data_IF_409173729526
#
_entry.id   IF_409173729526
#
_cell.length_a   1.000
_cell.length_b   1.000
_cell.length_c   1.000
_cell.angle_alpha   90.00
_cell.angle_beta   90.00
_cell.angle_gamma   90.00
#
_symmetry.space_group_name_H-M   'P 1'
#
loop_
_entity.id
_entity.type
_entity.pdbx_description
1 polymer ?
#
# COMPACT_ATOMS: atom_id res chain seq x y z
N UNK A 1 -7.76 -16.13 18.95
CA UNK A 1 -7.29 -14.97 19.81
C UNK A 1 -7.45 -13.61 19.26
N UNK A 2 -7.90 -12.82 20.28
CA UNK A 2 -8.01 -11.31 19.75
C UNK A 2 -6.76 -10.66 19.49
N UNK A 3 -6.55 -9.77 18.72
CA UNK A 3 -5.54 -9.27 18.54
C UNK A 3 -5.56 -7.91 19.70
N UNK A 4 -4.29 -7.41 20.22
CA UNK A 4 -3.71 -6.78 21.22
C UNK A 4 -3.79 -5.25 21.05
N UNK A 5 -2.47 -5.12 21.52
CA UNK A 5 -2.02 -3.67 20.93
C UNK A 5 -0.70 -3.93 20.27
N UNK A 6 -0.37 -3.31 19.28
CA UNK A 6 1.03 -3.60 18.54
C UNK A 6 2.43 -3.69 19.94
N UNK A 7 3.17 -4.52 19.67
CA UNK A 7 4.15 -4.54 20.56
C UNK A 7 5.38 -3.70 20.27
N UNK A 8 5.74 -2.89 21.25
CA UNK A 8 7.17 -2.48 21.08
C UNK A 8 7.43 -1.24 20.29
N UNK A 9 8.69 -0.77 20.22
CA UNK A 9 9.14 0.27 19.15
C UNK A 9 9.21 -0.23 17.68
N UNK A 10 9.29 -1.42 17.40
CA UNK A 10 10.14 -1.70 15.90
C UNK A 10 9.00 -1.76 14.89
N UNK A 11 8.81 -0.36 14.54
CA UNK A 11 8.44 -0.73 13.22
C UNK A 11 8.55 -0.18 12.17
N UNK A 12 8.37 -0.91 11.19
CA UNK A 12 9.05 -0.33 9.47
C UNK A 12 7.84 0.88 9.27
N UNK A 13 8.43 1.71 8.68
CA UNK A 13 7.83 3.22 8.51
C UNK A 13 8.06 3.00 6.98
N UNK A 14 7.17 3.55 6.34
CA UNK A 14 7.13 4.23 5.53
C UNK A 14 6.65 6.11 5.25
N UNK A 15 6.79 6.85 4.77
CA UNK A 15 6.48 7.99 4.55
C UNK A 15 6.09 8.42 2.86
N UNK A 16 4.66 8.47 2.82
CA UNK A 16 3.83 9.19 1.49
C UNK A 16 4.19 10.70 1.41
N UNK A 17 3.97 10.93 0.26
CA UNK A 17 3.62 12.57 -0.14
C UNK A 17 2.23 12.85 0.20
N UNK A 18 2.34 13.90 0.52
CA UNK A 18 0.87 14.52 0.40
C UNK A 18 0.33 15.51 -0.70
N UNK A 19 -0.46 15.06 -1.28
CA UNK A 19 -0.79 15.98 -2.65
C UNK A 19 -1.81 16.91 -2.70
N UNK A 20 -1.87 17.77 -2.27
CA UNK A 20 -3.31 19.04 -1.53
C UNK A 20 -2.49 19.89 -2.81
N UNK A 21 -1.79 20.04 -3.02
CA UNK A 21 -0.95 21.53 -4.00
C UNK A 21 -1.09 20.74 -5.52
N UNK A 22 -0.98 19.80 -5.59
CA UNK A 22 -1.36 18.89 -6.95
C UNK A 22 -2.53 19.09 -7.31
N UNK A 23 -3.96 18.83 -6.19
CA UNK A 23 -5.00 19.28 -6.75
C UNK A 23 -5.73 20.20 -7.27
N UNK A 24 -5.05 21.53 -6.44
CA UNK A 24 -5.57 23.23 -6.41
C UNK A 24 -4.51 23.26 -8.17
N UNK A 25 -3.94 23.00 -8.58
CA UNK A 25 -2.95 22.93 -9.96
C UNK A 25 -3.69 22.30 -10.96
N UNK A 26 -4.65 21.52 -10.35
CA UNK A 26 -5.14 19.96 -11.23
C UNK A 26 -4.34 19.59 -12.59
N UNK A 27 -2.80 19.04 -11.89
CA UNK A 27 -2.15 18.24 -12.12
C UNK A 27 -2.41 16.83 -11.51
N UNK A 28 -2.02 15.61 -12.36
CA UNK A 28 -2.45 14.48 -11.77
C UNK A 28 -1.37 13.63 -11.81
N UNK A 29 -0.50 13.87 -11.47
CA UNK A 29 0.68 13.05 -11.48
C UNK A 29 1.45 13.54 -10.25
N UNK A 30 1.45 14.57 -9.35
CA UNK A 30 2.13 14.90 -8.08
C UNK A 30 3.47 13.61 -7.86
N UNK A 31 2.92 12.63 -6.98
CA UNK A 31 3.81 11.42 -6.80
C UNK A 31 4.14 10.02 -7.25
N UNK A 32 3.48 10.42 -8.98
CA UNK A 32 3.29 8.83 -9.44
C UNK A 32 4.90 8.55 -9.68
N UNK A 33 5.25 7.67 -9.72
CA UNK A 33 6.15 6.57 -10.23
C UNK A 33 6.65 5.34 -10.39
N UNK A 34 5.55 4.83 -11.93
CA UNK A 34 5.19 3.89 -12.44
C UNK A 34 6.86 2.88 -12.72
N UNK A 35 7.42 3.07 -12.13
CA UNK A 35 8.79 2.77 -12.28
C UNK A 35 8.85 1.76 -11.04
N UNK A 36 8.15 2.17 -10.03
CA UNK A 36 8.47 1.47 -8.37
C UNK A 36 6.79 0.87 -8.11
N UNK A 37 6.16 1.15 -9.19
CA UNK A 37 4.39 0.94 -8.96
C UNK A 37 3.87 2.18 -8.39
N UNK A 38 4.19 2.89 -7.27
CA UNK A 38 3.52 4.31 -7.15
C UNK A 38 2.33 4.88 -8.10
N UNK A 39 1.66 5.04 -7.07
CA UNK A 39 0.20 5.53 -7.88
C UNK A 39 0.13 6.71 -6.76
N UNK A 40 0.25 7.86 -7.09
CA UNK A 40 -0.26 9.11 -6.59
C UNK A 40 -1.10 9.78 -6.59
N UNK A 41 -2.53 9.44 -6.63
CA UNK A 41 -3.51 10.19 -7.18
C UNK A 41 -4.54 9.81 -6.17
N UNK A 42 -4.68 10.40 -5.49
CA UNK A 42 -5.81 10.81 -4.21
C UNK A 42 -7.01 11.96 -4.64
N UNK A 43 -7.69 11.67 -5.75
CA UNK A 43 -8.55 13.04 -6.32
C UNK A 43 -9.32 12.13 -7.02
N UNK A 44 -10.50 13.20 -7.33
CA UNK A 44 -11.68 12.44 -7.77
C UNK A 44 -11.69 13.01 -9.29
N UNK A 45 -12.36 12.39 -10.61
CA UNK A 45 -12.12 12.81 -11.99
C UNK A 45 -12.36 13.77 -12.38
N UNK A 46 -12.48 15.07 -11.33
CA UNK A 46 -12.52 16.58 -11.83
C UNK A 46 -11.41 17.07 -10.88
N UNK A 47 -10.81 16.45 -10.54
CA UNK A 47 -8.94 16.93 -9.58
C UNK A 47 -9.77 17.41 -8.48
N UNK A 48 -11.22 17.20 -7.78
CA UNK A 48 -11.05 17.35 -6.46
C UNK A 48 -10.06 16.54 -5.34
N UNK A 49 -8.99 17.42 -4.42
CA UNK A 49 -8.74 16.26 -4.18
C UNK A 49 -9.64 16.02 -2.57
N UNK A 50 -9.12 14.74 -2.70
CA UNK A 50 -9.72 13.60 -1.61
C UNK A 50 -8.82 13.04 -0.14
N UNK A 51 -8.47 14.18 0.49
CA UNK A 51 -7.34 13.79 2.05
C UNK A 51 -7.55 12.61 2.60
N UNK A 52 -8.93 12.14 2.42
CA UNK A 52 -9.18 10.38 3.51
C UNK A 52 -8.58 9.23 2.62
N UNK A 53 -8.23 9.56 1.75
CA UNK A 53 -7.49 8.52 0.51
C UNK A 53 -5.86 8.97 0.28
N UNK A 54 -5.54 10.00 0.78
CA UNK A 54 -3.95 10.08 0.61
C UNK A 54 -3.10 9.76 1.88
N UNK A 55 -2.35 8.81 1.66
CA UNK A 55 -1.66 8.10 2.56
C UNK A 55 -0.52 9.23 2.79
N UNK A 56 -0.73 9.29 4.31
CA UNK A 56 0.62 10.26 4.69
C UNK A 56 2.06 9.20 5.13
N UNK A 57 1.73 8.41 5.73
CA UNK A 57 2.24 7.71 6.26
C UNK A 57 1.79 6.21 6.87
N UNK A 58 2.86 4.95 6.95
CA UNK A 58 2.44 3.47 6.65
C UNK A 58 3.39 2.83 7.66
N UNK A 59 2.79 1.66 9.14
CA UNK A 59 4.07 1.09 9.32
C UNK A 59 3.15 -0.31 9.95
N UNK A 60 4.32 -0.92 9.99
CA UNK A 60 4.04 -2.56 10.02
C UNK A 60 4.55 -2.79 11.27
N UNK A 61 4.90 -3.80 12.06
CA UNK A 61 4.65 -4.13 13.20
C UNK A 61 4.34 -5.69 13.09
N UNK A 62 5.53 -6.24 13.74
CA UNK A 62 5.49 -8.34 13.23
C UNK A 62 6.34 -8.92 14.60
N UNK A 63 6.24 -8.15 15.94
CA UNK A 63 6.57 -8.55 17.61
C UNK A 63 5.73 -9.69 18.38
N UNK A 64 4.32 -9.31 17.56
CA UNK A 64 3.38 -10.51 17.80
C UNK A 64 3.65 -12.09 17.25
N UNK A 65 4.25 -12.82 17.87
CA UNK A 65 3.91 -14.24 17.41
C UNK A 65 2.47 -15.02 16.96
N UNK A 66 1.26 -13.97 16.93
CA UNK A 66 0.54 -14.40 16.26
C UNK A 66 0.13 -13.80 14.82
N UNK A 67 0.28 -12.22 15.23
CA UNK A 67 -0.48 -10.82 14.63
C UNK A 67 0.61 -9.67 13.95
N UNK A 68 0.02 -9.98 12.42
CA UNK A 68 1.02 -8.72 12.22
C UNK A 68 0.39 -7.58 12.54
N UNK A 69 0.62 -6.49 12.24
CA UNK A 69 -0.18 -4.99 12.46
C UNK A 69 0.19 -3.91 11.15
N UNK A 70 -0.55 -3.92 10.71
CA UNK A 70 -0.40 -2.64 9.90
C UNK A 70 -1.22 -1.32 10.30
N UNK A 71 -0.93 0.01 9.87
CA UNK A 71 -1.51 1.31 10.32
C UNK A 71 -1.23 1.99 9.28
N UNK A 72 -2.24 2.38 8.60
CA UNK A 72 -2.51 3.34 7.24
C UNK A 72 -2.91 5.08 8.04
N UNK A 73 -2.05 5.97 7.72
CA UNK A 73 -2.43 7.17 8.10
C UNK A 73 -2.68 7.88 6.58
N UNK A 74 -3.82 8.39 7.06
CA UNK A 74 -4.37 9.49 5.69
C UNK A 74 -4.70 10.72 6.19
N UNK A 75 -4.66 11.40 5.02
CA UNK A 75 -4.79 13.46 5.38
C UNK A 75 -5.86 14.12 6.02
N UNK A 76 -6.63 13.28 6.05
CA UNK A 76 -7.94 13.70 6.76
C UNK A 76 -8.55 12.33 7.96
N UNK A 77 -9.31 12.57 8.59
CA UNK A 77 -10.50 11.67 9.21
C UNK A 77 -10.72 10.78 8.47
N UNK A 78 -10.70 9.92 8.30
CA UNK A 78 -11.68 8.42 7.40
C UNK A 78 -12.93 8.62 7.33
N UNK A 79 -13.39 9.27 8.34
CA UNK A 79 -14.86 9.14 8.01
C UNK A 79 -15.60 10.59 7.18
N UNK A 80 -14.39 10.96 7.05
CA UNK A 80 -14.55 12.42 6.03
C UNK A 80 -15.27 11.75 4.48
N UNK A 81 -14.78 10.47 4.15
CA UNK A 81 -15.33 10.22 3.24
C UNK A 81 -16.90 10.02 3.32
N UNK A 82 -17.32 10.94 2.41
CA UNK A 82 -19.22 11.29 2.09
C UNK A 82 -19.54 9.53 1.73
N UNK A 83 -19.62 8.98 0.91
CA UNK A 83 -20.21 7.53 0.29
C UNK A 83 -19.51 6.31 1.27
N UNK A 84 -18.58 6.25 2.29
CA UNK A 84 -17.74 5.16 2.72
C UNK A 84 -17.54 4.29 2.04
N UNK A 85 -17.06 4.62 0.77
CA UNK A 85 -16.50 3.21 -0.05
C UNK A 85 -14.68 3.23 0.04
N UNK A 86 -14.13 3.92 0.64
CA UNK A 86 -12.99 3.89 0.93
C UNK A 86 -12.59 3.02 1.14
N UNK A 87 -11.57 1.58 0.73
CA UNK A 87 -10.69 1.12 1.43
C UNK A 87 -9.78 0.97 1.26
N UNK A 88 -8.92 0.20 2.53
CA UNK A 88 -7.64 0.14 3.15
C UNK A 88 -6.94 -1.16 2.74
N UNK A 89 -5.78 -1.54 2.07
CA UNK A 89 -5.52 -2.95 1.90
C UNK A 89 -3.95 -2.42 2.31
N UNK A 90 -3.56 -4.31 2.51
CA UNK A 90 -2.37 -4.70 2.32
C UNK A 90 -2.10 -5.85 1.19
N UNK A 91 -1.36 -5.31 0.21
CA UNK A 91 -0.82 -6.90 -0.32
C UNK A 91 0.35 -7.36 0.19
N UNK A 92 0.55 -8.50 -0.06
CA UNK A 92 1.46 -9.14 0.32
C UNK A 92 2.04 -9.97 -0.45
N UNK A 93 3.35 -10.65 -1.18
CA UNK A 93 4.39 -11.15 -1.45
C UNK A 93 5.30 -12.23 -0.69
N UNK A 94 4.95 -13.28 -0.39
CA UNK A 94 5.36 -14.07 0.63
C UNK A 94 6.06 -14.99 0.20
N UNK A 95 6.33 -15.19 -0.83
CA UNK A 95 7.59 -16.12 -1.53
C UNK A 95 8.53 -15.85 -2.48
N UNK A 96 8.82 -14.08 -2.22
CA UNK A 96 9.25 -12.54 -2.83
C UNK A 96 9.81 -13.43 -4.20
N UNK A 97 8.98 -13.87 -5.06
CA UNK A 97 8.98 -13.98 -6.80
C UNK A 97 9.11 -12.51 -7.29
N UNK A 98 7.92 -11.37 -6.39
CA UNK A 98 7.97 -10.01 -7.13
C UNK A 98 6.99 -9.89 -7.86
N UNK A 99 5.81 -10.79 -7.01
CA UNK A 99 3.88 -10.87 -7.13
C UNK A 99 3.65 -10.94 -6.05
N UNK A 100 2.22 -10.72 -6.24
CA UNK A 100 1.29 -10.86 -5.61
C UNK A 100 0.56 -12.19 -4.96
N UNK A 101 0.62 -12.32 -3.83
CA UNK A 101 0.01 -13.82 -3.10
C UNK A 101 -1.13 -13.46 -2.58
N UNK A 102 -1.47 -12.43 -1.73
CA UNK A 102 -2.64 -12.16 -0.74
C UNK A 102 -2.71 -10.64 -0.75
N UNK A 103 -3.80 -10.22 -0.81
CA UNK A 103 -4.81 -9.37 -0.68
C UNK A 103 -5.42 -8.97 0.86
N UNK A 104 -5.47 -8.35 1.87
CA UNK A 104 -6.16 -8.11 2.80
C UNK A 104 -6.51 -6.83 2.66
N UNK A 105 -8.20 -6.70 2.71
CA UNK A 105 -9.01 -5.39 2.48
C UNK A 105 -9.97 -5.12 3.66
N UNK A 106 -9.33 -4.02 3.90
CA UNK A 106 -10.77 -3.03 5.10
C UNK A 106 -11.32 -2.13 4.74
N UNK A 107 -12.60 -1.77 4.92
CA UNK A 107 -13.46 -0.87 4.47
C UNK A 107 -13.21 -0.26 5.75
N UNK A 108 -13.94 0.93 5.55
CA UNK A 108 -13.80 2.29 6.94
C UNK A 108 -14.40 1.64 8.08
N UNK A 109 -13.51 1.29 9.17
CA UNK A 109 -13.91 0.45 10.72
C UNK A 109 -15.04 1.40 11.12
N UNK A 110 -15.57 0.69 12.14
CA UNK A 110 -17.05 1.19 12.91
C UNK A 110 -16.47 1.55 13.74
N UNK A 111 -15.37 0.98 14.52
CA UNK A 111 -14.93 1.23 15.73
C UNK A 111 -13.94 1.02 16.12
N UNK A 112 -13.39 1.47 17.03
CA UNK A 112 -12.16 1.78 17.82
C UNK A 112 -11.60 0.30 18.38
N UNK A 113 -12.56 -0.62 18.01
CA UNK A 113 -12.21 -2.01 18.89
C UNK A 113 -12.34 -3.20 17.90
N UNK A 114 -10.83 -3.87 17.89
CA UNK A 114 -10.86 -4.71 16.57
C UNK A 114 -12.58 -5.69 16.33
N UNK A 115 -12.59 -5.82 14.76
CA UNK A 115 -13.42 -6.03 14.50
C UNK A 115 -13.26 -6.97 12.97
N UNK A 116 -14.33 -8.01 12.50
CA UNK A 116 -13.96 -8.72 11.23
C UNK A 116 -14.68 -8.08 10.30
N UNK A 117 -15.38 -7.14 10.82
CA UNK A 117 -16.61 -6.53 9.70
C UNK A 117 -16.14 -5.89 8.85
N UNK A 118 -16.31 -5.95 7.87
CA UNK A 118 -15.92 -5.17 6.47
C UNK A 118 -14.68 -5.41 6.09
N UNK A 119 -13.98 -6.62 6.58
CA UNK A 119 -12.50 -6.95 6.54
C UNK A 119 -12.55 -8.24 5.52
N UNK A 120 -11.96 -8.52 4.60
CA UNK A 120 -11.66 -9.67 2.91
C UNK A 120 -10.41 -9.72 3.06
N UNK A 121 -10.41 -11.28 3.04
CA UNK A 121 -8.67 -11.63 2.60
C UNK A 121 -9.34 -12.73 1.28
N UNK A 122 -8.23 -12.16 -0.04
CA UNK A 122 -8.56 -12.60 -1.33
C UNK A 122 -6.81 -12.98 -1.07
N UNK A 123 -7.12 -14.45 -1.76
CA UNK A 123 -5.52 -15.13 -3.36
C UNK A 123 -6.20 -15.21 -4.44
N UNK A 124 -4.99 -15.42 -4.85
CA UNK A 124 -5.01 -15.59 -6.64
C UNK A 124 -4.40 -17.28 -6.63
N UNK A 125 -4.82 -18.34 -5.89
CA UNK A 125 -4.08 -20.16 -6.08
C UNK A 125 -3.57 -20.21 -6.90
N UNK A 126 -4.35 -20.32 -8.42
CA UNK A 126 -4.11 -20.69 -9.60
C UNK A 126 -2.57 -20.27 -10.33
N UNK A 127 -2.52 -18.58 -9.78
CA UNK A 127 -1.16 -17.74 -10.62
C UNK A 127 -0.84 -16.73 -9.56
N UNK A 128 0.61 -16.04 -9.61
CA UNK A 128 0.55 -15.18 -8.68
C UNK A 128 0.05 -13.91 -9.88
N UNK A 129 -0.05 -13.14 -8.37
CA UNK A 129 -0.86 -11.42 -9.02
C UNK A 129 0.38 -11.03 -10.13
N UNK A 130 0.09 -10.09 -10.68
CA UNK A 130 1.08 -9.15 -11.24
C UNK A 130 1.96 -9.95 -11.94
N UNK A 131 3.10 -8.83 -13.01
CA UNK A 131 4.26 -9.31 -13.63
C UNK A 131 5.46 -9.01 -12.66
N UNK A 132 6.58 -9.52 -13.82
CA UNK A 132 7.79 -9.05 -12.78
C UNK A 132 8.19 -8.29 -12.63
N UNK A 133 7.38 -6.87 -13.67
CA UNK A 133 8.54 -5.82 -14.48
C UNK A 133 7.35 -4.90 -13.48
N UNK A 134 7.59 -4.13 -13.04
CA UNK A 134 7.22 -2.75 -11.97
C UNK A 134 6.36 -1.92 -13.49
N UNK A 135 6.71 -1.53 -14.50
CA UNK A 135 6.26 -0.72 -15.90
C UNK A 135 6.18 -1.58 -16.64
N UNK A 136 4.88 -2.53 -17.05
CA UNK A 136 4.96 -3.34 -18.33
C UNK A 136 3.60 -2.48 -19.20
N UNK A 137 3.36 -2.04 -20.73
CA UNK A 137 2.26 -1.29 -21.12
C UNK A 137 1.26 -3.44 -21.13
N UNK A 138 0.45 -3.45 -20.05
CA UNK A 138 -0.37 -4.82 -20.92
C UNK A 138 -1.34 -4.00 -21.10
N UNK A 139 -1.78 -5.32 -22.20
CA UNK A 139 -2.65 -5.64 -23.66
C UNK A 139 -4.03 -5.54 -22.88
N UNK A 140 -4.32 -6.09 -21.86
CA UNK A 140 -5.47 -6.16 -21.47
C UNK A 140 -5.11 -6.86 -19.75
N UNK A 141 -6.04 -5.87 -19.14
CA UNK A 141 -6.01 -5.86 -17.61
C UNK A 141 -7.35 -7.32 -17.47
N UNK A 142 -8.20 -7.63 -18.42
CA UNK A 142 -9.05 -8.67 -18.42
C UNK A 142 -8.72 -10.06 -18.29
N UNK A 143 -7.26 -10.23 -18.28
CA UNK A 143 -6.95 -11.77 -18.25
C UNK A 143 -7.17 -12.60 -17.05
N UNK A 144 -7.76 -11.51 -16.03
CA UNK A 144 -8.15 -12.54 -14.35
C UNK A 144 -7.12 -13.02 -13.71
N UNK A 145 -6.17 -12.04 -14.10
CA UNK A 145 -4.94 -12.52 -12.92
C UNK A 145 -4.89 -11.87 -11.67
N UNK A 146 -6.07 -10.99 -10.99
CA UNK A 146 -6.11 -10.32 -9.93
C UNK A 146 -6.57 -11.20 -9.03
N UNK A 147 -6.68 -10.98 -7.67
CA UNK A 147 -7.52 -11.75 -6.18
C UNK A 147 -8.78 -12.38 -6.71
N UNK A 148 -8.63 -13.22 -6.88
CA UNK A 148 -10.46 -13.75 -7.23
C UNK A 148 -10.98 -14.62 -6.41
N UNK A 149 -10.07 -15.31 -5.49
CA UNK A 149 -10.65 -16.16 -4.56
C UNK A 149 -10.52 -15.51 -2.97
N UNK A 150 -11.89 -15.02 -2.56
CA UNK A 150 -12.22 -15.01 -1.13
C UNK A 150 -11.59 -16.06 -0.50
N UNK A 151 -11.00 -16.08 0.78
CA UNK A 151 -10.80 -17.15 2.02
C UNK A 151 -11.36 -16.75 3.23
N UNK A 152 -11.60 -15.24 3.30
CA UNK A 152 -12.13 -14.75 4.48
C UNK A 152 -13.29 -13.56 4.11
N UNK A 153 -13.90 -13.59 4.55
CA UNK A 153 -14.77 -12.13 4.66
C UNK A 153 -15.64 -12.28 6.03
N UNK A 154 -15.86 -10.63 6.40
CA UNK A 154 -16.84 -10.75 7.88
C UNK A 154 -16.29 -11.74 8.83
N UNK A 155 -15.51 -12.30 8.69
CA UNK A 155 -14.99 -13.72 9.96
C UNK A 155 -15.77 -14.78 9.65
N UNK A 156 -15.80 -15.00 8.10
CA UNK A 156 -16.02 -15.85 7.46
C UNK A 156 -15.17 -17.02 6.82
N UNK A 157 -15.29 -17.85 6.91
CA UNK A 157 -14.07 -18.61 6.26
C UNK A 157 -13.34 -19.47 7.22
N UNK A 158 -12.34 -20.60 6.81
CA UNK A 158 -11.46 -21.55 7.55
C UNK A 158 -11.13 -20.74 8.85
N UNK A 159 -10.71 -19.54 8.61
CA UNK A 159 -10.48 -19.13 10.21
C UNK A 159 -11.37 -17.94 10.49
N UNK A 160 -12.01 -18.00 11.55
CA UNK A 160 -13.11 -16.62 11.71
C UNK A 160 -12.06 -15.70 12.10
N UNK A 161 -11.09 -15.50 12.93
CA UNK A 161 -10.83 -14.71 13.10
C UNK A 161 -9.08 -14.04 12.05
N UNK A 162 -8.86 -14.47 11.54
CA UNK A 162 -8.15 -14.10 10.10
C UNK A 162 -7.07 -13.04 10.23
N UNK A 163 -7.90 -12.09 10.02
CA UNK A 163 -7.56 -10.48 9.66
C UNK A 163 -8.77 -9.69 10.65
N UNK A 164 -8.77 -8.75 10.87
CA UNK A 164 -9.43 -7.35 11.75
C UNK A 164 -8.79 -6.05 11.21
N UNK A 165 -9.74 -5.62 11.62
CA UNK A 165 -9.56 -3.51 11.65
C UNK A 165 -9.48 -3.53 12.87
N UNK A 166 -9.69 -1.80 12.48
CA UNK A 166 -9.86 -0.62 13.89
C UNK A 166 -9.67 0.67 13.26
N UNK A 167 -10.85 1.35 13.78
CA UNK A 167 -10.13 2.84 14.01
C UNK A 167 -8.88 3.23 15.15
N UNK A 168 -8.07 4.13 14.48
CA UNK A 168 -7.11 4.61 15.85
C UNK A 168 -7.73 4.73 16.99
N UNK A 169 -6.99 4.45 18.16
CA UNK A 169 -7.99 4.96 19.57
C UNK A 169 -7.35 6.65 19.49
N UNK A 170 -6.27 6.93 19.04
CA UNK A 170 -5.68 8.44 19.36
C UNK A 170 -6.03 9.29 18.08
N UNK A 171 -6.12 8.72 16.84
CA UNK A 171 -6.19 9.57 15.40
C UNK A 171 -6.96 9.25 14.78
N UNK A 172 -7.84 9.77 14.24
CA UNK A 172 -8.89 9.75 13.82
C UNK A 172 -8.86 9.55 12.07
N UNK A 173 -7.58 9.85 11.76
CA UNK A 173 -7.17 9.66 10.20
C UNK A 173 -6.31 8.37 10.26
N UNK A 174 -6.22 7.34 10.97
CA UNK A 174 -5.65 6.09 11.00
C UNK A 174 -6.62 5.17 11.01
N UNK A 175 -6.36 4.03 10.18
CA UNK A 175 -7.04 2.56 10.14
C UNK A 175 -5.73 2.22 10.60
N UNK A 176 -5.88 1.10 11.49
CA UNK A 176 -5.24 -0.20 11.92
C UNK A 176 -5.69 -1.71 10.89
N UNK A 177 -4.84 -2.74 10.54
CA UNK A 177 -5.26 -3.84 10.27
C UNK A 177 -4.56 -4.55 10.94
N UNK A 178 -4.67 -5.48 11.76
CA UNK A 178 -4.09 -7.40 12.13
C UNK A 178 -4.56 -8.16 11.34
N UNK A 179 -3.60 -9.02 11.05
CA UNK A 179 -3.85 -10.01 10.10
C UNK A 179 -2.77 -11.04 11.01
N UNK A 180 -3.36 -12.75 11.08
CA UNK A 180 -2.41 -13.62 11.18
C UNK A 180 -1.06 -13.65 10.27
N UNK A 181 -0.72 -14.37 10.95
CA UNK A 181 1.28 -13.83 10.16
C UNK A 181 1.23 -15.49 9.24
N UNK A 182 0.39 -16.03 9.27
CA UNK A 182 0.50 -17.18 8.42
C UNK A 182 -0.02 -17.21 6.94
N UNK A 183 -0.77 -15.55 6.89
CA UNK A 183 -0.41 -14.73 5.52
C UNK A 183 0.72 -14.74 4.78
N UNK A 184 1.48 -14.50 6.02
CA UNK A 184 2.97 -13.93 5.36
C UNK A 184 4.02 -14.95 5.32
N UNK A 185 3.93 -16.41 5.67
CA UNK A 185 4.58 -17.24 5.55
C UNK A 185 4.80 -17.53 7.53
N UNK A 186 4.41 -17.24 8.34
CA UNK A 186 4.54 -17.68 9.47
C UNK A 186 5.47 -16.43 10.60
N UNK A 187 5.81 -16.79 11.48
CA UNK A 187 6.35 -15.58 12.83
C UNK A 187 7.57 -15.48 11.75
N UNK A 188 8.50 -15.95 11.43
CA UNK A 188 9.36 -15.88 11.30
C UNK A 188 9.74 -15.59 9.69
N UNK A 189 8.73 -15.63 8.43
CA UNK A 189 8.40 -15.53 7.48
C UNK A 189 9.39 -14.42 6.80
N UNK A 190 10.05 -14.15 5.70
CA UNK A 190 10.13 -13.04 4.79
C UNK A 190 9.35 -12.78 4.02
N UNK A 191 8.92 -11.41 3.61
CA UNK A 191 7.91 -11.04 2.89
C UNK A 191 8.45 -9.93 2.10
N UNK A 192 7.51 -9.12 0.90
CA UNK A 192 7.54 -7.63 0.76
C UNK A 192 5.72 -7.52 1.02
N UNK A 193 5.54 -6.59 1.51
CA UNK A 193 4.32 -5.81 1.79
C UNK A 193 3.44 -4.33 0.98
N UNK A 194 3.13 -4.40 0.70
CA UNK A 194 2.24 -2.74 -0.58
C UNK A 194 1.04 -2.72 0.30
N UNK A 195 1.01 -1.19 0.89
CA UNK A 195 -0.32 -0.48 1.28
C UNK A 195 -0.83 0.14 0.32
N UNK A 196 -2.16 0.31 0.02
CA UNK A 196 -2.98 0.87 -0.90
C UNK A 196 -4.01 1.27 -0.15
N UNK A 197 -4.77 2.45 -0.45
CA UNK A 197 -5.90 2.84 -0.67
C UNK A 197 -6.76 3.21 -1.94
N UNK A 198 -8.38 2.81 -1.85
CA UNK A 198 -8.61 3.13 -2.71
C UNK A 198 -10.20 3.52 -2.45
N UNK A 199 -11.51 4.76 -3.01
CA UNK A 199 -12.18 5.27 -3.18
C UNK A 199 -13.25 4.08 -3.55
N UNK A 200 -13.31 2.77 -4.48
CA UNK A 200 -14.04 1.89 -4.39
C UNK A 200 -13.80 1.39 -6.11
N UNK A 201 -12.56 2.04 -6.46
CA UNK A 201 -12.41 2.30 -8.41
C UNK A 201 -11.89 0.63 -7.95
N UNK A 202 -11.22 -0.07 -7.15
CA UNK A 202 -10.63 -0.96 -7.76
C UNK A 202 -11.19 -2.07 -7.98
N UNK A 203 -10.73 -3.11 -8.95
CA UNK A 203 -11.56 -4.11 -9.14
C UNK A 203 -10.61 -5.44 -8.73
N UNK A 204 -10.20 -5.90 -7.44
CA UNK A 204 -9.80 -6.63 -7.14
C UNK A 204 -9.01 -7.82 -8.21
N UNK A 205 -10.42 -8.99 -8.79
CA UNK A 205 -10.23 -9.32 -10.36
C UNK A 205 -8.72 -9.41 -11.30
N UNK A 206 -8.85 -7.96 -11.43
CA UNK A 206 -8.02 -7.60 -12.10
C UNK A 206 -7.00 -7.33 -11.54
N UNK A 207 -6.63 -6.42 -10.40
CA UNK A 207 -6.01 -6.35 -9.51
C UNK A 207 -4.40 -6.80 -9.56
N UNK A 208 -3.36 -6.06 -10.58
CA UNK A 208 -2.27 -6.90 -10.60
C UNK A 208 -0.78 -6.32 -10.00
N UNK A 209 -0.09 -6.72 -9.26
CA UNK A 209 0.78 -6.50 -8.18
C UNK A 209 1.84 -5.15 -8.72
N UNK A 210 2.65 -5.34 -9.69
CA UNK A 210 3.18 -4.68 -10.36
C UNK A 210 3.26 -3.57 -11.53
N UNK A 211 1.38 -3.83 -11.98
CA UNK A 211 1.38 -3.49 -13.42
C UNK A 211 -0.09 -3.56 -13.09
N UNK A 212 -0.73 -2.41 -12.11
CA UNK A 212 -2.22 -2.52 -12.11
C UNK A 212 -2.89 -2.05 -13.11
N UNK A 213 -2.12 -1.37 -13.99
CA UNK A 213 -2.78 -0.17 -15.13
C UNK A 213 -2.23 -0.49 -16.52
N UNK A 214 -2.65 -0.41 -17.61
CA UNK A 214 -2.54 0.05 -18.95
C UNK A 214 -1.87 1.75 -18.74
N UNK A 215 -1.23 1.92 -19.48
CA UNK A 215 -0.53 3.25 -19.47
C UNK A 215 -1.98 3.81 -20.21
N UNK A 216 -2.45 3.67 -20.85
CA UNK A 216 -3.90 4.43 -21.49
C UNK A 216 -4.58 4.90 -20.23
N UNK A 217 -4.92 3.38 -19.07
CA UNK A 217 -5.65 4.41 -17.71
C UNK A 217 -5.26 4.74 -17.17
N UNK A 218 -4.01 4.64 -16.94
CA UNK A 218 -3.32 5.41 -16.37
C UNK A 218 -3.09 7.07 -16.26
N UNK A 219 -2.75 6.89 -17.52
CA UNK A 219 -1.99 8.31 -18.64
C UNK A 219 -0.85 8.09 -18.21
N UNK A 220 0.14 8.15 -19.21
CA UNK A 220 1.29 8.09 -19.30
C UNK A 220 2.56 9.27 -18.55
N UNK A 221 2.94 9.21 -17.32
CA UNK A 221 3.35 9.90 -16.36
C UNK A 221 4.71 10.70 -16.60
N UNK A 222 4.98 10.43 -17.68
CA UNK A 222 6.50 11.05 -17.85
C UNK A 222 6.54 11.84 -19.14
N UNK A 223 4.89 12.30 -19.61
CA UNK A 223 4.55 12.85 -20.37
C UNK A 223 4.55 14.89 -19.79
N UNK A 224 4.17 15.85 -20.08
CA UNK A 224 4.07 17.21 -19.12
C UNK A 224 2.27 16.75 -19.02
N UNK A 225 2.17 17.46 -17.23
CA UNK A 225 1.74 17.72 -16.57
C UNK A 225 -0.26 17.97 -17.05
N UNK A 226 0.13 18.74 -18.15
CA UNK A 226 -1.54 19.05 -18.79
C UNK A 226 -1.82 17.59 -19.41
N UNK A 227 -0.91 16.81 -20.19
CA UNK A 227 -1.59 15.38 -20.39
C UNK A 227 -2.73 14.39 -19.74
N UNK A 228 -1.93 14.73 -18.14
CA UNK A 228 -2.74 13.67 -17.06
C UNK A 228 -4.36 14.05 -16.92
N UNK A 229 -4.36 15.56 -17.50
CA UNK A 229 -5.76 16.23 -17.28
C UNK A 229 -6.77 16.75 -18.25
N UNK A 230 -8.08 16.14 -17.89
CA UNK A 230 -8.57 15.65 -16.85
C UNK A 230 -7.84 14.10 -16.67
N UNK A 231 -7.90 13.77 -15.31
CA UNK A 231 -7.59 12.07 -14.95
C UNK A 231 -8.46 11.20 -15.94
N UNK A 232 -7.63 10.14 -16.34
CA UNK A 232 -8.28 9.44 -17.41
C UNK A 232 -9.17 8.16 -16.73
N UNK A 233 -8.93 7.01 -16.56
CA UNK A 233 -9.35 5.87 -15.69
C UNK A 233 -8.85 5.38 -14.33
N UNK A 234 -7.91 5.87 -13.95
CA UNK A 234 -7.40 5.79 -12.89
C UNK A 234 -7.57 7.34 -11.63
N UNK A 235 -8.35 7.03 -10.63
CA UNK A 235 -8.34 7.95 -9.69
C UNK A 235 -8.71 7.65 -8.47
N UNK A 236 -8.67 8.26 -7.16
CA UNK A 236 -9.34 7.90 -6.08
C UNK A 236 -8.41 6.96 -5.29
N UNK A 237 -6.86 6.68 -5.74
CA UNK A 237 -6.38 5.88 -5.20
C UNK A 237 -4.82 6.59 -5.09
N UNK A 238 -4.04 5.94 -3.68
CA UNK A 238 -2.71 5.94 -3.36
C UNK A 238 -2.28 4.44 -2.81
N UNK A 239 -1.14 4.78 -2.91
CA UNK A 239 0.03 3.66 -2.46
C UNK A 239 1.23 3.94 -2.58
N UNK A 240 2.22 3.18 -1.38
CA UNK A 240 3.91 3.42 -1.54
C UNK A 240 4.10 2.74 -2.63
N UNK A 241 5.42 2.31 -2.33
CA UNK A 241 6.26 1.72 -2.98
C UNK A 241 6.58 0.78 -2.24
N UNK A 242 6.77 -0.94 -2.36
CA UNK A 242 6.95 -2.17 -1.62
C UNK A 242 8.15 -2.28 -1.03
N UNK A 243 7.32 -2.68 0.32
CA UNK A 243 8.76 -2.76 1.68
C UNK A 243 8.67 -4.13 1.86
N UNK A 244 10.25 -4.24 1.83
CA UNK A 244 10.80 -5.71 2.68
C UNK A 244 10.44 -5.72 4.02
N UNK A 245 10.14 -7.05 4.12
CA UNK A 245 10.30 -7.14 6.19
C UNK A 245 10.70 -8.60 6.33
N UNK A 246 11.12 -8.65 7.24
CA UNK A 246 12.21 -9.85 7.63
C UNK A 246 13.39 -10.24 6.74
N UNK A 247 13.63 -9.77 5.87
CA UNK A 247 14.89 -9.78 5.15
C UNK A 247 15.49 -8.63 4.55
N UNK A 248 17.28 -8.65 4.25
CA UNK A 248 17.74 -7.35 3.93
C UNK A 248 17.89 -7.79 2.01
N UNK A 249 17.20 -7.20 1.32
CA UNK A 249 16.79 -7.34 -0.23
C UNK A 249 17.82 -7.13 -0.59
N UNK A 250 18.27 -8.21 -1.58
CA UNK A 250 19.82 -8.43 -2.24
C UNK A 250 19.35 -8.43 -3.52
N UNK A 251 20.52 -7.37 -4.57
CA UNK A 251 20.15 -7.25 -5.92
C UNK A 251 19.01 -6.19 -6.32
N UNK A 252 18.36 -6.52 -7.45
CA UNK A 252 17.24 -5.49 -8.06
C UNK A 252 15.86 -6.16 -7.59
N UNK A 253 15.34 -6.13 -6.68
CA UNK A 253 13.88 -6.30 -6.70
C UNK A 253 13.15 -5.26 -7.19
N UNK A 254 12.18 -5.34 -7.85
CA UNK A 254 11.55 -4.29 -8.60
C UNK A 254 10.53 -3.73 -7.43
N UNK A 255 10.07 -2.58 -7.63
CA UNK A 255 9.46 -0.92 -7.02
C UNK A 255 9.69 -0.99 -5.21
N UNK A 256 10.83 -2.39 -4.62
CA UNK A 256 11.53 -1.66 -3.65
C UNK A 256 11.20 0.03 -3.38
N UNK A 257 10.80 0.24 -1.90
CA UNK A 257 11.20 1.90 -1.43
C UNK A 257 12.72 2.14 -1.49
N UNK A 258 13.13 2.98 -2.02
CA UNK A 258 14.40 3.51 -1.73
C UNK A 258 14.92 3.68 -0.48
N UNK A 259 13.77 3.94 0.50
CA UNK A 259 14.23 4.11 1.95
C UNK A 259 13.36 4.01 2.94
N UNK A 260 13.40 2.69 2.79
CA UNK A 260 12.50 1.98 4.21
C UNK A 260 13.48 2.08 5.40
N UNK A 261 13.09 2.26 6.20
CA UNK A 261 14.23 2.26 7.53
C UNK A 261 13.85 0.48 8.27
N UNK A 262 15.12 0.01 8.11
CA UNK A 262 15.15 -1.53 8.00
C UNK A 262 15.06 -1.46 9.57
N UNK A 263 14.67 -2.99 10.24
CA UNK A 263 14.43 -3.10 11.37
C UNK A 263 15.94 -2.91 12.24
N UNK A 264 15.92 -1.99 13.29
CA UNK A 264 17.13 -1.67 13.89
C UNK A 264 17.97 -2.80 13.82
N UNK A 265 18.73 -2.94 12.97
CA UNK A 265 20.06 -4.46 13.57
C UNK A 265 20.14 -4.34 14.66
N UNK A 266 20.29 -5.28 15.22
CA UNK A 266 20.26 -5.58 17.03
C UNK A 266 22.47 -5.94 16.72
N UNK A 267 23.07 -4.57 16.90
CA UNK A 267 24.00 -4.43 17.12
C UNK A 267 24.96 -3.48 15.89
N UNK A 268 24.35 -2.71 15.28
CA UNK A 268 25.27 -1.55 14.71
C UNK A 268 25.73 -0.05 15.49
N UNK A 269 26.41 0.51 15.98
CA UNK A 269 26.56 2.00 16.33
C UNK A 269 26.10 2.97 15.16
N UNK A 270 24.84 3.91 15.59
CA UNK A 270 24.32 4.65 14.86
C UNK A 270 25.37 5.74 15.06
N UNK A 271 26.01 5.87 13.42
CA UNK A 271 27.07 7.24 13.17
C UNK A 271 27.11 6.66 11.26
N UNK A 272 26.14 6.79 10.36
CA UNK A 272 26.27 6.82 9.04
C UNK A 272 25.45 7.65 8.74
N UNK A 273 25.78 8.67 8.44
CA UNK A 273 24.64 10.13 7.62
C UNK A 273 24.49 9.14 6.41
N UNK A 274 23.74 8.73 5.44
CA UNK A 274 22.74 8.22 4.82
C UNK A 274 22.79 9.42 3.61
N UNK A 275 23.31 9.47 2.72
CA UNK A 275 23.41 10.65 1.57
C UNK A 275 22.16 9.99 0.61
N UNK A 276 21.19 11.32 1.15
CA UNK A 276 20.11 11.10 -0.11
C UNK A 276 20.47 12.27 -1.06
N UNK A 277 20.58 11.69 -2.53
CA UNK A 277 21.02 12.72 -3.74
C UNK A 277 19.78 12.58 -4.53
N UNK A 278 19.07 13.56 -4.84
CA UNK A 278 18.65 14.18 -5.79
C UNK A 278 18.78 15.02 -7.24
N UNK A 279 18.24 14.64 -7.67
CA UNK A 279 19.12 15.39 -9.18
C UNK A 279 17.85 16.30 -10.27
N UNK A 280 17.81 17.16 -9.89
CA UNK A 280 17.10 18.37 -11.06
C UNK A 280 17.58 19.17 -11.98
N UNK A 281 17.49 19.07 -13.01
CA UNK A 281 18.19 18.78 -14.05
C UNK A 281 19.42 18.74 -14.24
N UNK A 282 20.81 20.03 -14.05
CA UNK A 282 21.89 19.82 -14.27
C UNK A 282 22.12 19.76 -12.66
N UNK A 283 21.79 19.86 -11.50
CA UNK A 283 22.19 20.19 -10.15
C UNK A 283 21.49 19.31 -9.69
N UNK A 284 22.77 18.92 -8.88
CA UNK A 284 22.64 17.72 -7.82
C UNK A 284 22.90 18.21 -6.65
N UNK A 285 21.86 17.79 -5.75
CA UNK A 285 21.27 18.00 -4.22
C UNK A 285 21.41 17.12 -3.53
N UNK A 286 22.71 16.42 -2.04
CA UNK A 286 22.08 15.88 -1.65
C UNK A 286 22.24 16.48 -0.09
N UNK A 287 21.29 15.62 0.70
CA UNK A 287 21.14 16.10 2.30
C UNK A 287 21.48 14.34 3.21
N UNK A 288 21.60 14.91 4.28
CA UNK A 288 21.86 13.51 5.35
C UNK A 288 20.52 13.85 5.64
N UNK A 289 19.64 12.10 5.71
CA UNK A 289 18.77 12.26 6.67
C UNK A 289 18.90 11.18 7.85
#
# INVERSE_FOLDING_TARGET
MWPGSPLGNLNQTVHDQVDDVTASQKQAFGGDDFRTGKYERPFDPDMNYLPYADLVSVYLNRQDPLWIYVSLKVNAPVTDDPDGNTHFMVEIDKDLDSRGDVLIVSGIPESKEWSTKSVMVFTNPDVNVGGTLVVKPDPSLSEGRGYFQEIFNDGRGDDPDLAMSRLSRNDADTVLIAFKNTLSGGEKGAFIWLPWVDTGMLDWSLFEHNDHFTFSQAGYPLKEDTENYPLKELWGIDNTCRVPSGFAPTGTMPGLCPNYDPPPSVGRPSNTCVQVCYTFGRTRVCTCQ
#
